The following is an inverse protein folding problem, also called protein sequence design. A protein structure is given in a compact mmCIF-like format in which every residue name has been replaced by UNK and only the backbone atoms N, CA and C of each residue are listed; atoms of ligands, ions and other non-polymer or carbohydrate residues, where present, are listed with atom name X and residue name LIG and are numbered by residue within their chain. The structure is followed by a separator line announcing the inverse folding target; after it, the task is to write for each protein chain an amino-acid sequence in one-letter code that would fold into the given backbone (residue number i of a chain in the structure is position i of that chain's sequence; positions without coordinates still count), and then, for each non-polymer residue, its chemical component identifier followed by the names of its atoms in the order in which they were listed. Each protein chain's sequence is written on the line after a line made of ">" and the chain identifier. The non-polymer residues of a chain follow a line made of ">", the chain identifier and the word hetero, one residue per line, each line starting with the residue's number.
data_IF_050114913953
#
_entry.id   IF_050114913953
#
_cell.length_a   1.000
_cell.length_b   1.000
_cell.length_c   1.000
_cell.angle_alpha   90.00
_cell.angle_beta   90.00
_cell.angle_gamma   90.00
#
_symmetry.space_group_name_H-M   'P 1'
#
loop_
_entity.id
_entity.type
_entity.pdbx_description
1 polymer ?
#
# COMPACT_ATOMS: atom_id res chain seq x y z
N UNK A 1 -7.83 1.55 -12.25
CA UNK A 1 -6.62 2.52 -13.30
C UNK A 1 -5.20 2.02 -13.40
N UNK A 2 -4.85 1.55 -14.51
CA UNK A 2 -3.16 0.97 -14.68
C UNK A 2 -2.30 1.96 -15.13
N UNK A 3 -1.26 2.08 -14.50
CA UNK A 3 0.04 2.93 -14.88
C UNK A 3 0.21 2.41 -16.20
N UNK A 4 0.08 3.33 -17.25
CA UNK A 4 0.72 2.95 -18.82
C UNK A 4 2.19 3.09 -18.92
N UNK A 5 2.70 3.19 -17.83
CA UNK A 5 4.46 3.32 -17.66
C UNK A 5 4.43 2.01 -16.66
N UNK A 6 5.41 1.17 -17.09
CA UNK A 6 6.64 0.43 -16.11
C UNK A 6 7.08 1.14 -15.49
N UNK A 7 6.97 1.35 -14.05
CA UNK A 7 7.25 1.51 -12.48
C UNK A 7 8.08 0.66 -12.09
N UNK A 8 9.70 1.02 -11.90
CA UNK A 8 10.58 0.34 -11.19
C UNK A 8 10.18 -0.02 -9.86
N UNK A 9 9.64 0.88 -9.30
CA UNK A 9 9.65 0.76 -7.65
C UNK A 9 7.88 1.48 -7.85
N UNK A 10 6.99 0.82 -7.29
CA UNK A 10 5.82 1.20 -6.49
C UNK A 10 5.46 1.21 -5.33
N UNK A 11 4.58 1.75 -4.45
CA UNK A 11 4.31 2.23 -3.39
C UNK A 11 2.58 1.99 -3.75
N UNK A 12 2.23 0.98 -2.90
CA UNK A 12 0.61 0.92 -2.54
C UNK A 12 0.15 1.05 -1.45
N UNK A 13 -0.50 1.83 -1.41
CA UNK A 13 -1.71 2.32 -0.25
C UNK A 13 -2.94 1.76 -0.26
N UNK A 14 -3.64 0.82 -0.23
CA UNK A 14 -4.98 0.20 -0.27
C UNK A 14 -5.71 -0.27 1.26
N UNK A 15 -6.81 -0.80 0.98
CA UNK A 15 -7.73 -1.56 2.05
C UNK A 15 -8.38 -0.79 2.81
N UNK A 16 -8.12 0.76 3.58
CA UNK A 16 -8.73 1.84 4.46
C UNK A 16 -9.86 1.61 3.85
N UNK A 17 -10.94 1.31 2.66
CA UNK A 17 -12.34 1.74 2.52
C UNK A 17 -12.84 -0.04 2.05
N UNK A 18 -11.89 -0.82 1.96
CA UNK A 18 -12.45 -2.27 1.25
C UNK A 18 -12.84 -3.12 2.00
N UNK A 19 -13.56 -3.92 1.92
CA UNK A 19 -13.99 -5.19 2.69
C UNK A 19 -12.83 -6.35 2.66
N UNK A 20 -12.32 -7.28 3.66
CA UNK A 20 -11.31 -8.45 3.36
C UNK A 20 -11.85 -9.46 2.12
N UNK A 21 -12.96 -9.77 2.11
CA UNK A 21 -13.73 -10.57 0.89
C UNK A 21 -12.84 -10.16 0.03
N UNK A 22 -12.76 -8.43 -0.49
CA UNK A 22 -12.79 -7.39 -1.99
C UNK A 22 -11.18 -7.82 -2.14
N UNK A 23 -10.44 -7.42 -1.02
CA UNK A 23 -9.21 -7.86 -0.69
C UNK A 23 -8.37 -9.05 -1.34
N UNK A 24 -8.88 -10.38 -0.92
CA UNK A 24 -8.50 -11.40 -1.10
C UNK A 24 -8.60 -11.76 -2.49
N UNK A 25 -9.38 -11.30 -3.08
CA UNK A 25 -9.36 -11.69 -4.78
C UNK A 25 -8.72 -10.63 -5.23
N UNK A 26 -8.81 -9.02 -5.26
CA UNK A 26 -8.05 -8.56 -5.34
C UNK A 26 -6.38 -8.15 -5.52
N UNK A 27 -6.00 -8.43 -4.45
CA UNK A 27 -4.73 -7.65 -4.12
C UNK A 27 -3.51 -8.91 -4.93
N UNK A 28 -4.08 -9.92 -5.13
CA UNK A 28 -3.09 -10.76 -6.27
C UNK A 28 -3.27 -10.48 -7.27
N UNK A 29 -3.99 -10.28 -7.90
CA UNK A 29 -4.56 -9.97 -9.41
C UNK A 29 -3.52 -8.19 -9.61
N UNK A 30 -4.07 -7.52 -8.13
CA UNK A 30 -3.12 -6.09 -8.80
C UNK A 30 -1.47 -6.51 -8.72
N UNK A 31 -1.32 -7.43 -7.83
CA UNK A 31 0.37 -7.12 -7.43
C UNK A 31 0.95 -8.25 -8.83
N UNK A 32 0.19 -8.79 -9.73
CA UNK A 32 0.36 -9.65 -10.83
C UNK A 32 0.93 -8.45 -11.76
N UNK A 33 -0.15 -7.48 -11.42
CA UNK A 33 -0.19 -6.71 -12.86
C UNK A 33 1.04 -5.56 -12.48
N UNK A 34 1.71 -5.00 -11.38
CA UNK A 34 2.28 -4.45 -11.27
C UNK A 34 3.82 -5.26 -11.72
N UNK A 35 4.20 -6.75 -12.09
CA UNK A 35 5.28 -6.78 -13.08
C UNK A 35 6.40 -7.35 -11.72
N UNK A 36 7.47 -6.95 -12.47
CA UNK A 36 9.02 -7.41 -11.84
C UNK A 36 8.81 -5.89 -10.82
N UNK A 37 8.47 -4.83 -10.77
CA UNK A 37 8.30 -3.52 -9.85
C UNK A 37 9.03 -4.17 -8.38
N UNK A 38 10.19 -3.78 -7.83
CA UNK A 38 9.72 -3.34 -6.30
C UNK A 38 8.23 -2.95 -5.72
N UNK A 39 7.99 -3.70 -4.72
CA UNK A 39 6.56 -3.23 -3.94
C UNK A 39 7.20 -2.73 -3.02
N UNK A 40 6.15 -1.90 -2.32
CA UNK A 40 6.15 -1.58 -0.82
C UNK A 40 4.73 -1.24 -0.66
N UNK A 41 4.64 -2.03 0.11
CA UNK A 41 2.91 -2.00 0.78
C UNK A 41 2.66 -1.18 1.51
N UNK A 42 1.79 -0.42 2.02
CA UNK A 42 1.21 0.41 3.38
C UNK A 42 -0.01 -0.11 3.65
N UNK A 43 0.15 -0.67 4.99
CA UNK A 43 -0.92 -1.55 5.78
C UNK A 43 -1.85 -0.17 6.56
N UNK A 44 -3.13 0.25 6.33
CA UNK A 44 -4.09 0.65 7.21
C UNK A 44 -3.79 0.28 8.42
N UNK A 45 -4.74 0.92 9.91
CA UNK A 45 -4.82 0.63 10.91
C UNK A 45 -6.06 -0.79 11.23
N UNK A 46 -6.79 -1.09 10.22
CA UNK A 46 -7.68 -2.70 10.33
C UNK A 46 -7.07 -3.72 10.21
N UNK A 47 -7.02 -3.93 11.61
CA UNK A 47 -5.97 -5.19 11.64
C UNK A 47 -6.43 -6.41 10.33
N UNK A 48 -7.83 -6.79 10.44
CA UNK A 48 -7.85 -8.10 9.74
C UNK A 48 -7.81 -7.50 8.01
N UNK A 49 -7.91 -6.31 7.24
CA UNK A 49 -7.42 -5.47 6.13
C UNK A 49 -5.86 -5.66 6.14
N UNK A 50 -5.29 -5.18 7.07
CA UNK A 50 -3.82 -5.29 6.95
C UNK A 50 -2.75 -6.49 6.78
N UNK A 51 -3.52 -7.86 7.35
CA UNK A 51 -3.15 -8.79 7.21
C UNK A 51 -3.36 -9.37 5.89
N UNK A 52 -4.51 -9.08 5.03
CA UNK A 52 -4.61 -9.54 3.84
C UNK A 52 -3.46 -9.01 3.12
N UNK A 53 -3.21 -7.43 3.39
CA UNK A 53 -2.08 -6.76 2.82
C UNK A 53 -0.74 -7.36 3.00
N UNK A 54 -0.59 -7.80 4.53
CA UNK A 54 0.71 -8.41 4.66
C UNK A 54 0.65 -9.47 3.75
N UNK A 55 -0.14 -10.62 3.55
CA UNK A 55 -0.07 -11.94 3.38
C UNK A 55 0.50 -11.64 1.24
N UNK A 56 -0.13 -11.02 1.22
CA UNK A 56 0.23 -10.79 -0.80
C UNK A 56 1.62 -10.47 -0.32
N UNK A 57 1.87 -9.11 0.40
CA UNK A 57 3.31 -9.01 0.91
C UNK A 57 4.36 -10.15 0.84
N UNK A 58 3.88 -10.48 1.65
CA UNK A 58 4.99 -12.02 2.36
C UNK A 58 4.99 -13.04 1.07
N UNK A 59 4.48 -13.11 0.43
CA UNK A 59 3.83 -14.53 -0.72
C UNK A 59 4.79 -13.90 -1.79
N UNK A 60 5.13 -12.53 -2.30
CA UNK A 60 5.75 -11.80 -3.13
C UNK A 60 7.15 -11.25 -2.86
N UNK A 61 7.58 -11.44 -1.58
CA UNK A 61 8.77 -10.72 -0.86
C UNK A 61 8.99 -9.32 -0.94
N UNK A 62 8.09 -8.75 -1.27
CA UNK A 62 8.30 -7.51 -1.08
C UNK A 62 8.10 -6.64 0.23
N UNK A 63 8.33 -5.16 0.11
CA UNK A 63 8.12 -4.28 1.53
C UNK A 63 7.19 -4.42 1.92
N UNK A 64 6.71 -4.19 3.35
CA UNK A 64 5.77 -3.76 3.97
C UNK A 64 5.75 -3.05 5.37
N UNK A 65 4.96 -1.88 5.43
CA UNK A 65 5.24 -1.10 6.57
C UNK A 65 3.34 -0.55 6.74
N UNK A 66 3.52 -0.69 8.81
CA UNK A 66 2.10 -0.10 8.93
C UNK A 66 1.63 1.05 9.84
N UNK A 67 0.49 1.51 9.25
CA UNK A 67 -0.08 2.71 10.61
C UNK A 67 0.59 2.73 11.70
N UNK A 68 0.13 1.27 12.02
CA UNK A 68 0.10 0.79 13.64
C UNK A 68 0.98 1.85 14.40
N UNK A 69 2.51 2.35 13.99
CA UNK A 69 3.20 3.07 14.73
C UNK A 69 2.94 4.23 14.72
N UNK A 70 1.91 4.78 13.64
CA UNK A 70 1.82 6.31 13.47
C UNK A 70 0.37 6.79 14.23
N UNK A 71 0.56 7.93 14.78
CA UNK A 71 -0.85 8.34 15.60
C UNK A 71 -2.02 8.44 14.62
N UNK A 72 -2.71 8.59 15.24
CA UNK A 72 -4.01 8.57 13.92
C UNK A 72 -5.44 8.72 15.73
N UNK A 73 -5.96 9.92 15.23
CA UNK A 73 -7.72 10.13 16.09
C UNK A 73 -8.73 9.41 15.45
N UNK A 74 -8.90 9.26 14.26
CA UNK A 74 -10.03 7.88 13.52
C UNK A 74 -9.94 6.60 13.27
N UNK A 75 -8.27 6.15 13.31
CA UNK A 75 -7.97 5.15 12.54
C UNK A 75 -7.86 4.75 11.41
N UNK A 76 -7.94 5.97 10.28
CA UNK A 76 -8.05 5.51 8.76
C UNK A 76 -6.90 6.86 8.59
N UNK A 77 -6.74 8.54 8.92
CA UNK A 77 -5.87 9.17 8.68
C UNK A 77 -4.83 9.11 9.46
N UNK A 78 -3.14 8.94 9.23
CA UNK A 78 -2.32 9.79 10.33
C UNK A 78 -2.39 10.90 10.43
N UNK A 79 -1.91 11.52 12.17
CA UNK A 79 -2.28 12.02 12.62
C UNK A 79 -1.24 13.30 12.09
N UNK A 80 0.06 12.45 11.37
CA UNK A 80 1.14 13.21 10.81
C UNK A 80 1.31 12.43 9.58
N UNK A 81 0.91 12.71 8.67
CA UNK A 81 1.95 12.56 7.41
C UNK A 81 3.43 12.66 7.05
N UNK A 82 4.40 13.55 8.05
CA UNK A 82 5.89 13.66 7.90
C UNK A 82 6.29 12.10 8.49
N UNK A 83 5.50 11.25 9.45
CA UNK A 83 6.01 9.71 10.05
C UNK A 83 5.92 8.93 9.41
N UNK A 84 4.68 9.12 8.11
CA UNK A 84 4.90 7.87 7.23
C UNK A 84 6.20 8.44 5.94
N UNK A 85 6.07 9.40 5.34
CA UNK A 85 6.74 9.40 4.56
C UNK A 85 8.64 9.07 5.24
N UNK A 86 8.60 9.52 6.64
CA UNK A 86 10.44 8.83 8.00
C UNK A 86 10.24 7.50 7.06
N UNK A 87 9.07 7.06 7.40
CA UNK A 87 8.67 5.42 7.50
C UNK A 87 9.07 4.59 6.17
N UNK A 88 8.61 5.60 5.10
CA UNK A 88 8.93 4.69 3.75
C UNK A 88 10.31 5.30 3.56
N UNK A 89 10.88 6.00 4.17
CA UNK A 89 12.96 6.45 3.92
C UNK A 89 12.27 7.59 2.71
N UNK A 90 13.65 8.44 2.59
CA UNK A 90 13.41 9.36 1.47
C UNK A 90 13.36 9.16 0.09
N UNK A 91 12.09 9.05 -0.88
CA UNK A 91 12.01 8.71 -2.19
C UNK A 91 13.07 9.58 -2.94
N UNK A 92 13.66 9.14 -3.90
CA UNK A 92 14.38 9.91 -4.44
C UNK A 92 13.94 10.76 -6.14
N UNK A 93 12.57 10.05 -6.08
CA UNK A 93 11.52 10.82 -7.05
C UNK A 93 9.88 10.35 -6.70
N UNK A 94 8.69 11.28 -6.67
CA UNK A 94 8.02 10.57 -6.32
C UNK A 94 6.81 11.67 -7.91
N UNK A 95 6.31 10.44 -8.26
CA UNK A 95 5.07 10.85 -9.24
C UNK A 95 3.90 10.69 -8.61
N UNK A 96 2.87 11.02 -8.61
CA UNK A 96 1.60 10.49 -8.23
C UNK A 96 0.13 11.01 -9.61
N UNK A 97 0.03 9.90 -9.77
CA UNK A 97 -1.30 9.40 -10.66
C UNK A 97 -2.50 9.13 -10.11
N UNK A 98 -3.47 10.27 -10.18
CA UNK A 98 -4.71 10.04 -9.86
C UNK A 98 -5.33 9.32 -10.40
N UNK A 99 -6.17 7.92 -9.89
CA UNK A 99 -7.12 7.74 -11.10
C UNK A 99 -8.45 8.43 -11.11
N UNK A 100 -8.62 9.01 -12.31
CA UNK A 100 -9.38 9.45 -13.19
C UNK A 100 -11.01 8.41 -13.02
N UNK A 101 -11.92 8.98 -12.17
CA UNK A 101 -13.21 8.11 -12.52
C UNK A 101 -13.60 7.80 -13.74
#
# INVERSE_FOLDING_TARGET
>A
MLPQRRYRSVIVAVGSNDSTRELRVRLPDLRARLGGARVTWIYPYGRSVAWEIYAVARLNGDRAFGFWNVGSSDKVHPADYRAVIKMLGRPKYISWEFGRR
#
